data_IF_252197324636
#
_entry.id   IF_252197324636
#
_cell.length_a   1.000
_cell.length_b   1.000
_cell.length_c   1.000
_cell.angle_alpha   90.00
_cell.angle_beta   90.00
_cell.angle_gamma   90.00
#
_symmetry.space_group_name_H-M   'P 1'
#
loop_
_entity.id
_entity.type
_entity.pdbx_description
1 polymer ?
#
# COMPACT_ATOMS: atom_id res chain seq x y z
N UNK A 1 -60.98 34.56 37.29
CA UNK A 1 -60.57 35.89 36.34
C UNK A 1 -59.23 36.31 36.23
N UNK A 2 -58.31 35.40 35.11
CA UNK A 2 -56.75 35.91 34.99
C UNK A 2 -56.71 36.47 33.81
N UNK A 3 -56.26 37.70 34.09
CA UNK A 3 -55.87 38.74 32.97
C UNK A 3 -54.67 38.49 32.31
N UNK A 4 -54.64 38.71 30.78
CA UNK A 4 -53.27 37.90 30.70
C UNK A 4 -53.56 39.18 29.15
N UNK A 5 -52.17 39.81 29.33
CA UNK A 5 -52.15 40.89 28.68
C UNK A 5 -51.80 40.62 27.00
N UNK A 6 -51.80 41.89 25.99
CA UNK A 6 -51.72 41.59 24.52
C UNK A 6 -50.37 41.55 23.62
N UNK A 7 -50.41 40.65 22.97
CA UNK A 7 -48.99 40.33 22.32
C UNK A 7 -48.35 41.52 21.69
N UNK A 8 -46.81 42.01 20.73
CA UNK A 8 -46.54 42.81 20.42
C UNK A 8 -46.76 42.40 18.51
N UNK A 9 -46.27 43.67 18.42
CA UNK A 9 -46.49 43.63 16.56
C UNK A 9 -44.98 42.81 15.93
N UNK A 10 -45.53 42.58 14.31
CA UNK A 10 -44.47 41.93 13.81
C UNK A 10 -43.01 43.06 13.72
N UNK A 11 -41.77 42.66 13.49
CA UNK A 11 -40.94 43.30 13.08
C UNK A 11 -41.07 43.21 11.36
N UNK A 12 -39.92 44.93 11.00
CA UNK A 12 -40.07 45.55 9.78
C UNK A 12 -39.16 44.94 9.02
N UNK A 13 -39.46 44.17 7.75
CA UNK A 13 -38.66 43.99 6.33
C UNK A 13 -37.78 43.90 6.31
N UNK A 14 -36.92 42.85 6.33
CA UNK A 14 -35.57 42.73 5.50
C UNK A 14 -35.02 43.28 4.38
N UNK A 15 -34.90 44.15 3.82
CA UNK A 15 -33.96 44.49 2.76
C UNK A 15 -33.42 43.88 1.76
N UNK A 16 -32.70 43.74 0.64
CA UNK A 16 -32.24 43.08 -0.77
C UNK A 16 -30.80 42.99 0.25
N UNK A 17 -30.81 40.97 -0.07
CA UNK A 17 -29.29 41.02 0.33
C UNK A 17 -28.05 41.64 -0.64
N UNK A 18 -27.16 41.31 0.71
CA UNK A 18 -26.11 42.36 -0.27
C UNK A 18 -25.10 41.45 -1.17
N UNK A 19 -24.07 41.90 -1.65
CA UNK A 19 -23.60 41.65 -2.93
C UNK A 19 -22.55 40.45 -2.75
N UNK A 20 -22.72 39.11 -3.36
CA UNK A 20 -22.12 38.42 -3.09
C UNK A 20 -20.41 38.42 -3.82
N UNK A 21 -19.60 38.48 -3.12
CA UNK A 21 -17.90 38.76 -3.44
C UNK A 21 -17.81 37.66 -3.47
N UNK A 22 -17.70 36.84 -5.17
CA UNK A 22 -17.29 35.58 -5.48
C UNK A 22 -15.80 35.48 -5.77
N UNK A 23 -14.72 35.06 -5.02
CA UNK A 23 -13.39 35.18 -5.14
C UNK A 23 -13.48 35.05 -6.77
N UNK A 24 -12.81 36.11 -7.60
CA UNK A 24 -12.35 35.90 -9.16
C UNK A 24 -11.30 34.96 -9.21
N UNK A 25 -11.97 33.97 -10.07
CA UNK A 25 -10.30 33.19 -10.19
C UNK A 25 -9.94 33.57 -11.32
N UNK A 26 -8.70 33.69 -11.76
CA UNK A 26 -8.02 34.13 -12.82
C UNK A 26 -8.21 32.97 -14.14
N UNK A 27 -8.54 33.50 -15.19
CA UNK A 27 -8.80 32.90 -16.48
C UNK A 27 -7.99 31.82 -16.62
N UNK A 28 -8.42 30.62 -16.44
CA UNK A 28 -7.61 29.84 -17.06
C UNK A 28 -6.97 29.57 -18.53
N UNK A 29 -5.52 28.99 -18.84
CA UNK A 29 -4.98 28.86 -19.76
C UNK A 29 -5.93 27.86 -20.65
N UNK A 30 -5.94 27.79 -22.04
CA UNK A 30 -6.34 27.02 -22.43
C UNK A 30 -6.05 25.73 -22.53
N UNK A 31 -6.18 24.93 -22.15
CA UNK A 31 -6.09 22.99 -22.06
C UNK A 31 -5.65 22.80 -23.76
N UNK A 32 -4.48 23.27 -23.91
CA UNK A 32 -3.93 22.04 -24.73
C UNK A 32 -4.17 21.22 -24.91
N UNK A 33 -4.87 20.32 -25.00
CA UNK A 33 -4.37 18.57 -25.04
C UNK A 33 -3.05 18.11 -25.07
N UNK A 34 -2.44 17.74 -23.73
CA UNK A 34 -1.01 17.30 -23.56
C UNK A 34 -1.57 15.79 -24.44
N UNK A 35 -0.37 16.14 -25.30
CA UNK A 35 -0.25 14.65 -26.36
C UNK A 35 -0.21 13.77 -24.78
N UNK A 36 -0.42 12.28 -24.92
CA UNK A 36 -0.29 11.03 -24.47
C UNK A 36 0.65 10.89 -24.60
N UNK A 37 1.75 11.10 -23.48
CA UNK A 37 3.30 10.61 -23.61
C UNK A 37 2.87 8.90 -22.85
N UNK A 38 3.10 7.98 -23.32
CA UNK A 38 3.32 7.08 -22.73
C UNK A 38 4.03 6.76 -21.38
N UNK A 39 3.39 7.01 -20.03
CA UNK A 39 4.27 7.12 -19.32
C UNK A 39 5.39 5.81 -19.24
N UNK A 40 6.17 5.77 -19.53
CA UNK A 40 7.62 4.85 -19.83
C UNK A 40 7.36 3.67 -18.50
N UNK A 41 6.68 2.45 -18.48
CA UNK A 41 6.86 1.72 -17.53
C UNK A 41 8.10 1.89 -17.33
N UNK A 42 8.47 1.87 -16.16
CA UNK A 42 10.09 1.35 -15.26
C UNK A 42 10.49 0.22 -15.30
N UNK A 43 11.30 0.12 -16.81
CA UNK A 43 11.73 -1.79 -16.15
C UNK A 43 12.01 -2.72 -15.14
N UNK A 44 11.13 -3.63 -15.38
CA UNK A 44 10.52 -4.22 -14.22
C UNK A 44 12.03 -4.77 -13.76
N UNK A 45 11.60 -4.61 -12.47
CA UNK A 45 12.76 -4.59 -11.30
C UNK A 45 12.79 -6.20 -11.35
N UNK A 46 13.68 -6.45 -10.26
CA UNK A 46 14.40 -7.87 -10.38
C UNK A 46 12.96 -8.81 -9.36
N UNK A 47 13.05 -9.63 -9.45
CA UNK A 47 11.79 -10.56 -8.63
C UNK A 47 11.94 -12.17 -8.14
N UNK A 48 11.53 -11.89 -7.09
CA UNK A 48 11.68 -13.68 -6.38
C UNK A 48 10.42 -14.26 -6.75
N UNK A 49 10.34 -15.92 -6.97
CA UNK A 49 8.99 -16.60 -6.77
C UNK A 49 9.77 -17.36 -5.64
N UNK A 50 9.00 -18.07 -4.84
CA UNK A 50 9.18 -19.48 -4.24
C UNK A 50 7.63 -19.85 -3.98
N UNK A 51 7.67 -21.43 -4.68
CA UNK A 51 6.15 -21.95 -4.73
C UNK A 51 6.14 -23.18 -4.21
N UNK A 52 5.62 -23.58 -3.36
CA UNK A 52 5.42 -25.30 -3.33
C UNK A 52 3.50 -25.68 -3.43
N UNK A 53 2.97 -26.59 -2.64
CA UNK A 53 1.94 -27.31 -2.86
C UNK A 53 1.05 -26.33 -2.75
N UNK A 54 1.11 -25.66 -1.50
CA UNK A 54 0.46 -25.15 -0.68
C UNK A 54 0.05 -23.42 -0.96
N UNK A 55 1.54 -23.26 -0.62
CA UNK A 55 2.23 -21.59 -0.31
C UNK A 55 3.28 -21.54 -1.30
N UNK A 56 3.12 -19.68 -1.35
CA UNK A 56 3.66 -19.07 -2.25
C UNK A 56 4.22 -17.88 -1.18
N UNK A 57 5.63 -17.34 -1.44
CA UNK A 57 6.49 -15.93 -1.72
C UNK A 57 6.81 -15.24 -2.76
N UNK A 58 6.09 -14.00 -3.23
CA UNK A 58 6.71 -13.63 -4.08
C UNK A 58 7.14 -11.93 -3.46
N UNK A 59 8.07 -11.53 -4.33
CA UNK A 59 8.74 -10.27 -3.75
C UNK A 59 8.99 -9.53 -4.86
N UNK A 60 8.77 -8.42 -5.45
CA UNK A 60 9.03 -7.53 -6.25
C UNK A 60 8.57 -5.85 -6.22
N UNK A 61 8.27 -5.57 -6.98
CA UNK A 61 8.20 -3.69 -7.22
C UNK A 61 6.79 -3.01 -6.11
N UNK A 62 5.57 -4.31 -6.53
CA UNK A 62 5.00 -4.08 -5.49
C UNK A 62 4.78 -4.12 -4.12
N UNK A 63 5.65 -4.94 -3.74
CA UNK A 63 6.47 -5.47 -1.99
C UNK A 63 6.61 -6.67 -1.87
N UNK A 64 6.09 -7.39 -1.07
CA UNK A 64 6.00 -8.78 -0.78
C UNK A 64 4.90 -9.73 -0.86
N UNK A 65 4.72 -10.47 -1.16
CA UNK A 65 3.00 -11.59 -1.15
C UNK A 65 3.21 -13.02 -0.55
N UNK A 66 2.45 -12.79 0.26
CA UNK A 66 2.35 -14.23 0.91
C UNK A 66 0.87 -14.98 0.50
N UNK A 67 1.10 -16.29 0.04
CA UNK A 67 -0.23 -16.97 -0.39
C UNK A 67 0.03 -18.65 0.61
N UNK A 68 -0.92 -18.49 1.77
CA UNK A 68 -1.25 -19.52 2.40
C UNK A 68 -2.57 -20.06 2.19
N UNK A 69 -2.21 -21.63 1.48
CA UNK A 69 -3.56 -22.51 1.08
C UNK A 69 -4.09 -21.54 0.20
N UNK A 70 -5.32 -20.73 0.68
CA UNK A 70 -6.17 -19.79 -0.19
C UNK A 70 -6.70 -18.65 0.51
N UNK A 71 -5.28 -18.08 1.31
CA UNK A 71 -5.45 -17.05 2.00
C UNK A 71 -4.34 -15.92 1.58
N UNK A 72 -4.70 -15.17 0.82
CA UNK A 72 -3.41 -13.79 -0.08
C UNK A 72 -2.96 -12.85 1.03
N UNK A 73 -1.73 -12.37 1.12
CA UNK A 73 -2.24 -11.46 2.30
C UNK A 73 -0.31 -10.68 1.32
N UNK A 74 -1.07 -9.47 0.98
CA UNK A 74 0.21 -8.55 0.30
C UNK A 74 0.75 -7.36 1.38
N UNK A 75 2.32 -6.90 1.25
CA UNK A 75 2.61 -6.32 1.96
C UNK A 75 3.44 -5.63 0.82
N UNK A 76 2.52 -4.20 1.12
CA UNK A 76 3.45 -2.84 -0.34
C UNK A 76 4.72 -2.58 0.71
N UNK A 77 5.56 -2.24 0.02
CA UNK A 77 6.93 -1.93 0.51
C UNK A 77 6.56 -0.50 1.76
N UNK A 78 5.93 0.13 1.59
CA UNK A 78 5.79 1.61 2.57
C UNK A 78 5.02 0.69 4.27
N UNK A 79 4.74 -0.41 4.08
CA UNK A 79 4.02 -1.52 5.20
C UNK A 79 5.49 -2.19 5.56
N UNK A 80 6.03 -2.31 4.99
CA UNK A 80 7.43 -3.65 5.59
C UNK A 80 8.55 -2.43 6.04
N UNK A 81 8.66 -2.99 7.14
CA UNK A 81 9.22 -2.59 8.64
C UNK A 81 10.73 -3.12 7.60
N UNK A 82 10.48 -4.64 8.24
CA UNK A 82 11.51 -5.66 7.69
C UNK A 82 11.14 -7.06 7.34
N UNK A 83 11.70 -7.71 6.28
CA UNK A 83 11.68 -9.22 5.60
C UNK A 83 12.79 -9.82 6.81
N UNK A 84 12.26 -10.94 6.98
CA UNK A 84 13.89 -11.70 7.59
C UNK A 84 13.61 -12.96 6.86
N UNK A 85 14.54 -13.57 6.39
CA UNK A 85 14.28 -15.05 6.03
C UNK A 85 15.72 -16.15 6.82
N UNK A 86 14.75 -17.14 7.30
CA UNK A 86 15.96 -18.45 7.56
C UNK A 86 15.22 -19.70 6.39
N UNK A 87 16.49 -20.87 6.95
CA UNK A 87 16.09 -22.28 6.64
C UNK A 87 15.22 -22.65 7.64
N UNK A 88 13.98 -23.85 7.56
CA UNK A 88 13.05 -24.18 8.51
C UNK A 88 14.44 -25.31 9.39
N UNK A 89 14.15 -25.37 10.52
CA UNK A 89 14.87 -26.52 11.40
C UNK A 89 15.34 -27.74 10.47
N UNK A 90 15.24 -28.48 9.68
CA UNK A 90 15.19 -29.35 8.68
C UNK A 90 15.77 -29.41 7.35
N UNK A 91 16.37 -27.87 7.24
CA UNK A 91 17.08 -27.50 6.07
C UNK A 91 16.03 -27.72 5.22
N UNK A 92 14.51 -27.84 4.68
CA UNK A 92 13.93 -28.06 3.78
C UNK A 92 12.45 -27.47 3.01
N UNK A 93 12.71 -26.20 3.66
CA UNK A 93 11.97 -25.03 3.51
C UNK A 93 12.73 -23.67 3.61
N UNK A 94 12.04 -22.77 2.86
CA UNK A 94 12.51 -21.45 3.54
C UNK A 94 11.42 -21.01 4.20
N UNK A 95 11.69 -19.94 5.27
CA UNK A 95 10.76 -19.38 6.11
C UNK A 95 11.30 -18.23 6.14
N UNK A 96 10.19 -17.09 5.82
CA UNK A 96 10.18 -15.58 5.47
C UNK A 96 8.87 -14.97 6.27
N UNK A 97 9.47 -14.29 7.14
CA UNK A 97 8.57 -13.04 7.84
C UNK A 97 8.79 -11.98 7.54
N UNK A 98 7.66 -11.25 7.50
CA UNK A 98 7.74 -10.04 7.36
C UNK A 98 7.06 -9.02 8.68
N UNK A 99 8.03 -8.20 9.22
CA UNK A 99 7.59 -7.36 10.06
C UNK A 99 7.29 -6.20 9.51
N UNK A 100 5.73 -5.81 10.13
CA UNK A 100 4.72 -4.81 9.41
C UNK A 100 5.16 -3.36 10.22
N UNK A 101 5.33 -2.34 9.34
CA UNK A 101 5.08 -1.21 10.39
C UNK A 101 4.39 -0.78 11.37
N UNK A 102 3.44 -1.45 11.66
CA UNK A 102 2.60 -1.61 13.26
C UNK A 102 2.71 -2.89 14.08
N UNK A 103 4.35 -3.30 13.86
CA UNK A 103 5.11 -4.20 14.47
C UNK A 103 4.24 -5.25 14.96
N UNK A 104 3.18 -5.68 13.83
CA UNK A 104 2.45 -7.10 13.72
C UNK A 104 4.25 -7.88 12.51
N UNK A 105 3.72 -9.04 13.16
CA UNK A 105 4.85 -10.24 12.34
C UNK A 105 4.00 -11.57 11.25
N UNK A 106 4.23 -11.54 9.99
CA UNK A 106 3.74 -12.32 9.63
C UNK A 106 4.42 -13.49 8.67
N UNK A 107 4.29 -14.50 9.15
CA UNK A 107 5.55 -15.49 8.92
C UNK A 107 4.58 -16.45 7.25
N UNK A 108 5.56 -17.02 6.50
CA UNK A 108 5.15 -18.17 5.31
C UNK A 108 6.19 -18.47 5.14
N UNK A 109 6.06 -20.04 5.46
CA UNK A 109 7.21 -21.30 4.67
C UNK A 109 6.57 -21.66 3.50
N UNK A 110 7.50 -21.77 2.51
CA UNK A 110 7.90 -22.92 1.52
C UNK A 110 8.59 -24.04 1.39
N UNK A 111 8.30 -25.17 0.89
CA UNK A 111 8.77 -26.11 1.12
C UNK A 111 9.84 -26.27 -0.29
N UNK A 112 11.38 -26.55 0.08
CA UNK A 112 12.27 -26.89 -1.20
C UNK A 112 12.57 -27.79 -1.44
N UNK A 113 12.06 -28.60 -2.75
CA UNK A 113 12.57 -29.65 -3.19
C UNK A 113 12.97 -29.73 -4.72
N UNK A 114 14.14 -29.73 -4.74
CA UNK A 114 15.28 -30.66 -4.25
C UNK A 114 15.78 -29.16 -3.09
N UNK A 115 16.94 -29.91 -2.18
CA UNK A 115 17.29 -29.37 -1.18
C UNK A 115 18.11 -28.16 -1.37
N UNK A 116 18.99 -28.42 -2.85
CA UNK A 116 19.29 -27.27 -3.56
C UNK A 116 19.41 -26.07 -4.03
N UNK A 117 17.99 -26.37 -4.31
CA UNK A 117 16.75 -25.14 -4.55
C UNK A 117 16.68 -23.79 -3.40
N UNK A 118 16.71 -24.32 -2.11
CA UNK A 118 16.75 -23.55 -0.95
C UNK A 118 18.12 -22.54 -1.37
N UNK A 119 19.76 -22.99 -1.30
CA UNK A 119 20.35 -22.21 -1.88
C UNK A 119 20.37 -21.12 -2.66
N UNK A 120 19.83 -21.75 -3.87
CA UNK A 120 19.44 -20.47 -4.97
C UNK A 120 18.27 -19.88 -4.41
N UNK A 121 17.53 -20.11 -3.69
CA UNK A 121 16.39 -19.12 -3.57
C UNK A 121 17.34 -18.25 -2.03
N UNK A 122 17.82 -18.49 -1.59
CA UNK A 122 18.43 -17.28 -0.84
C UNK A 122 19.31 -16.61 -1.24
N UNK A 123 20.23 -16.76 -2.06
CA UNK A 123 21.30 -15.80 -2.99
C UNK A 123 19.93 -15.08 -3.81
N UNK A 124 19.29 -15.93 -4.42
CA UNK A 124 17.76 -14.28 -5.05
C UNK A 124 17.37 -13.77 -4.38
N UNK A 125 16.65 -13.96 -3.17
CA UNK A 125 16.00 -13.40 -2.62
C UNK A 125 17.34 -12.13 -1.21
N UNK A 126 18.32 -12.76 -1.24
CA UNK A 126 19.35 -11.81 -0.77
C UNK A 126 19.32 -10.40 -1.71
N UNK A 127 19.82 -11.25 -3.28
CA UNK A 127 19.81 -10.05 -4.40
C UNK A 127 18.37 -8.84 -4.48
N UNK A 128 17.54 -9.90 -4.36
CA UNK A 128 16.02 -8.82 -4.88
C UNK A 128 16.15 -7.94 -3.37
N UNK A 129 15.96 -8.46 -2.29
CA UNK A 129 15.72 -7.44 -1.34
C UNK A 129 16.76 -6.68 -1.40
N UNK A 130 18.11 -6.62 -1.38
CA UNK A 130 19.26 -5.46 -1.85
C UNK A 130 18.80 -4.39 -2.56
N UNK A 131 17.94 -4.83 -3.57
CA UNK A 131 17.82 -3.48 -4.42
C UNK A 131 16.57 -3.11 -4.00
N UNK A 132 15.02 -3.33 -3.60
CA UNK A 132 14.41 -2.72 -2.67
C UNK A 132 14.01 -2.50 -1.26
N UNK A 133 14.54 -2.96 -0.95
CA UNK A 133 14.93 -2.31 0.60
C UNK A 133 15.70 -1.36 0.52
N UNK A 134 15.72 0.18 0.45
CA UNK A 134 17.10 1.08 0.90
C UNK A 134 17.68 0.37 2.57
N UNK A 135 18.71 0.43 2.26
CA UNK A 135 19.80 0.24 3.06
C UNK A 135 19.32 1.57 4.09
N UNK A 136 19.31 0.86 5.87
CA UNK A 136 18.25 1.66 6.55
C UNK A 136 18.55 3.23 6.57
N UNK A 137 17.59 4.25 6.94
CA UNK A 137 17.67 5.54 7.44
C UNK A 137 17.90 5.32 9.23
#
# INVERSE_FOLDING_TARGET
MTDQPPSPPPPPGFGPPPPSYAPQHPPHPPQYAQPYVPQAVPPPGPEFLAVDKHNSVVVDAAGVAFEMYDITVEFPWPEVRSVHYKASPSGKALMVAVVHVDGRVYECVVTAKPRERLQGWFAQLAWVLGHYRPTGY
#
